data_IF_423510010657
#
_entry.id   IF_423510010657
#
_cell.length_a   1.000
_cell.length_b   1.000
_cell.length_c   1.000
_cell.angle_alpha   90.00
_cell.angle_beta   90.00
_cell.angle_gamma   90.00
#
_symmetry.space_group_name_H-M   'P 1'
#
loop_
_entity.id
_entity.type
_entity.pdbx_description
1 polymer ?
#
# COMPACT_ATOMS: atom_id res chain seq x y z
N UNK A 1 -48.23 117.25 31.37
CA UNK A 1 -46.87 116.32 31.73
C UNK A 1 -46.18 117.02 32.95
N UNK A 2 -45.88 116.02 33.47
CA UNK A 2 -44.56 117.11 35.16
C UNK A 2 -43.47 116.51 34.64
N UNK A 3 -42.99 117.52 34.90
CA UNK A 3 -41.34 117.62 34.21
C UNK A 3 -40.64 117.49 36.02
N UNK A 4 -39.78 116.26 35.98
CA UNK A 4 -39.06 115.45 37.16
C UNK A 4 -37.59 116.03 37.38
N UNK A 5 -37.30 116.54 38.60
CA UNK A 5 -36.18 117.69 38.29
C UNK A 5 -34.83 116.87 38.30
N UNK A 6 -33.65 117.57 38.38
CA UNK A 6 -32.53 117.28 38.42
C UNK A 6 -32.32 115.95 39.13
N UNK A 7 -32.52 116.39 40.68
CA UNK A 7 -32.24 115.01 41.06
C UNK A 7 -32.64 113.48 41.20
N UNK A 8 -34.06 113.67 40.69
CA UNK A 8 -34.46 112.12 40.28
C UNK A 8 -33.74 111.22 39.06
N UNK A 9 -33.63 112.25 38.13
CA UNK A 9 -32.61 111.89 37.10
C UNK A 9 -31.18 111.56 37.15
N UNK A 10 -31.07 112.07 38.30
CA UNK A 10 -29.18 111.24 38.87
C UNK A 10 -29.61 110.15 39.07
N UNK A 11 -30.52 109.62 40.66
CA UNK A 11 -30.66 108.42 41.04
C UNK A 11 -31.15 107.28 40.09
N UNK A 12 -31.73 107.45 39.05
CA UNK A 12 -32.41 106.68 37.96
C UNK A 12 -31.22 105.93 37.64
N UNK A 13 -30.25 106.84 37.09
CA UNK A 13 -29.14 106.28 36.49
C UNK A 13 -27.80 105.84 36.87
N UNK A 14 -28.10 105.77 38.12
CA UNK A 14 -27.06 105.37 39.25
C UNK A 14 -27.97 103.71 39.33
N UNK A 15 -28.80 103.55 39.53
CA UNK A 15 -29.72 102.66 39.42
C UNK A 15 -29.93 101.37 38.04
N UNK A 16 -29.58 101.91 36.83
CA UNK A 16 -29.28 101.62 35.09
C UNK A 16 -27.95 100.70 35.31
N UNK A 17 -26.72 101.98 35.82
CA UNK A 17 -25.48 101.42 35.73
C UNK A 17 -25.56 100.02 36.82
N UNK A 18 -26.65 99.84 37.90
CA UNK A 18 -26.24 98.51 38.76
C UNK A 18 -26.83 97.47 38.16
N UNK A 19 -28.42 97.57 37.16
CA UNK A 19 -28.48 96.63 36.13
C UNK A 19 -27.44 96.25 35.45
N UNK A 20 -27.00 97.00 34.89
CA UNK A 20 -25.97 96.80 33.55
C UNK A 20 -25.26 95.84 34.45
N UNK A 21 -24.53 96.19 34.76
CA UNK A 21 -23.17 95.23 35.96
C UNK A 21 -23.83 93.98 36.46
N UNK A 22 -24.64 93.87 36.80
CA UNK A 22 -25.60 92.79 37.27
C UNK A 22 -26.28 91.88 36.16
N UNK A 23 -26.25 92.87 34.56
CA UNK A 23 -26.62 91.93 33.72
C UNK A 23 -25.49 91.40 33.49
N UNK A 24 -24.37 92.18 33.07
CA UNK A 24 -21.97 91.69 32.82
C UNK A 24 -22.25 90.62 33.68
N UNK A 25 -22.44 90.53 34.92
CA UNK A 25 -22.14 89.54 35.85
C UNK A 25 -22.55 88.29 35.75
N UNK A 26 -24.19 88.30 35.69
CA UNK A 26 -24.72 87.09 35.12
C UNK A 26 -24.02 86.60 33.41
N UNK A 27 -23.54 87.61 32.82
CA UNK A 27 -23.55 86.65 31.19
C UNK A 27 -22.23 86.05 31.73
N UNK A 28 -21.41 86.94 32.72
CA UNK A 28 -19.88 85.86 32.81
C UNK A 28 -20.06 85.04 33.28
N UNK A 29 -21.01 84.62 34.48
CA UNK A 29 -20.95 83.64 35.08
C UNK A 29 -21.37 82.21 34.10
N UNK A 30 -22.84 82.62 33.45
CA UNK A 30 -22.77 81.69 32.33
C UNK A 30 -22.35 81.44 31.32
N UNK A 31 -21.43 81.99 30.83
CA UNK A 31 -20.47 81.97 29.85
C UNK A 31 -19.31 81.31 30.54
N UNK A 32 -18.75 81.11 31.87
CA UNK A 32 -17.75 80.44 32.21
C UNK A 32 -18.49 79.23 32.70
N UNK A 33 -20.34 78.97 32.81
CA UNK A 33 -20.84 77.64 33.14
C UNK A 33 -21.16 76.81 31.58
N UNK A 34 -21.36 77.37 30.43
CA UNK A 34 -21.35 77.15 29.60
C UNK A 34 -19.65 76.63 29.54
N UNK A 35 -18.20 77.12 29.62
CA UNK A 35 -17.46 76.93 29.10
C UNK A 35 -16.69 75.81 30.14
N UNK A 36 -16.92 75.49 30.91
CA UNK A 36 -17.31 74.70 31.81
C UNK A 36 -18.36 72.76 31.15
N UNK A 37 -19.13 73.01 31.10
CA UNK A 37 -19.36 72.08 30.53
C UNK A 37 -19.38 71.43 29.34
N UNK A 38 -18.52 72.79 28.27
CA UNK A 38 -18.18 72.18 27.27
C UNK A 38 -16.79 71.54 27.49
N UNK A 39 -16.06 72.11 28.76
CA UNK A 39 -15.32 70.91 28.47
C UNK A 39 -15.39 69.35 29.25
N UNK A 40 -16.07 69.43 29.83
CA UNK A 40 -16.71 68.03 30.60
C UNK A 40 -17.17 67.17 29.59
N UNK A 41 -17.85 67.81 28.56
CA UNK A 41 -18.67 67.33 27.36
C UNK A 41 -17.44 66.56 26.47
N UNK A 42 -16.27 67.20 26.49
CA UNK A 42 -15.39 66.85 25.11
C UNK A 42 -14.33 65.64 26.02
N UNK A 43 -14.59 66.09 27.64
CA UNK A 43 -14.09 64.54 28.06
C UNK A 43 -14.53 63.59 28.26
N UNK A 44 -15.92 63.39 28.62
CA UNK A 44 -16.25 62.58 28.47
C UNK A 44 -16.86 61.90 27.08
N UNK A 45 -17.06 62.74 25.95
CA UNK A 45 -16.58 62.04 24.64
C UNK A 45 -15.10 61.65 24.35
N UNK A 46 -14.14 62.48 24.73
CA UNK A 46 -12.67 61.41 24.62
C UNK A 46 -12.76 60.42 25.30
N UNK A 47 -13.17 60.37 26.34
CA UNK A 47 -13.23 58.61 27.23
C UNK A 47 -14.22 57.95 26.59
N UNK A 48 -15.11 58.29 26.32
CA UNK A 48 -16.75 57.19 25.35
C UNK A 48 -15.82 56.53 23.76
N UNK A 49 -14.90 57.41 23.34
CA UNK A 49 -14.39 57.34 22.11
C UNK A 49 -13.21 55.84 22.39
N UNK A 50 -12.40 55.92 23.69
CA UNK A 50 -11.30 55.23 23.95
C UNK A 50 -12.25 53.86 24.37
N UNK A 51 -13.04 53.91 25.55
CA UNK A 51 -13.73 52.92 25.84
C UNK A 51 -14.50 52.07 23.96
N UNK A 52 -15.14 52.60 23.63
CA UNK A 52 -15.55 52.13 22.43
C UNK A 52 -14.25 51.38 21.24
N UNK A 53 -13.71 52.45 21.35
CA UNK A 53 -11.94 51.95 20.56
C UNK A 53 -11.69 50.42 21.38
N UNK A 54 -11.37 50.54 22.58
CA UNK A 54 -10.60 49.50 22.75
C UNK A 54 -11.90 48.52 22.63
N UNK A 55 -13.61 48.55 23.04
CA UNK A 55 -14.28 47.19 22.99
C UNK A 55 -14.28 46.57 21.83
N UNK A 56 -13.95 47.63 20.79
CA UNK A 56 -13.61 47.12 19.16
C UNK A 56 -12.12 46.38 19.07
N UNK A 57 -11.35 46.45 19.80
CA UNK A 57 -9.93 45.90 19.50
C UNK A 57 -10.11 44.43 20.36
N UNK A 58 -11.01 44.86 21.51
CA UNK A 58 -11.12 43.23 22.28
C UNK A 58 -12.22 42.30 21.70
N UNK A 59 -13.35 42.53 21.12
CA UNK A 59 -14.17 41.72 19.97
C UNK A 59 -13.33 41.53 18.87
N UNK A 60 -12.13 42.01 18.19
CA UNK A 60 -11.89 41.66 16.94
C UNK A 60 -10.33 40.62 17.74
N UNK A 61 -10.20 40.38 18.80
CA UNK A 61 -9.45 39.42 19.09
C UNK A 61 -9.84 38.45 19.67
N UNK A 62 -11.21 38.36 20.17
CA UNK A 62 -12.01 37.53 20.47
C UNK A 62 -12.27 36.57 19.47
N UNK A 63 -12.96 37.07 18.30
CA UNK A 63 -13.16 36.74 16.98
C UNK A 63 -12.05 36.14 16.50
N UNK A 64 -11.22 36.61 16.27
CA UNK A 64 -9.62 36.01 15.69
C UNK A 64 -9.52 34.61 16.29
N UNK A 65 -9.32 34.63 17.83
CA UNK A 65 -9.43 33.91 18.76
C UNK A 65 -9.84 32.56 18.70
N UNK A 66 -11.90 32.79 18.24
CA UNK A 66 -12.44 31.87 17.83
C UNK A 66 -12.23 31.44 16.25
N UNK A 67 -12.25 31.96 15.42
CA UNK A 67 -11.23 31.71 14.25
C UNK A 67 -10.22 30.33 14.00
N UNK A 68 -9.32 30.68 14.85
CA UNK A 68 -7.70 29.76 15.27
C UNK A 68 -8.84 28.56 15.74
N UNK A 69 -9.52 28.68 16.86
CA UNK A 69 -10.35 27.81 17.74
C UNK A 69 -11.12 26.78 16.75
N UNK A 70 -11.95 26.92 15.77
CA UNK A 70 -13.00 26.67 15.06
C UNK A 70 -11.65 25.93 13.72
N UNK A 71 -10.81 26.21 13.44
CA UNK A 71 -9.68 26.09 12.43
C UNK A 71 -9.00 24.93 12.43
N UNK A 72 -8.63 24.63 14.29
CA UNK A 72 -7.71 23.81 14.94
C UNK A 72 -8.73 22.81 15.20
N UNK A 73 -10.25 22.85 15.45
CA UNK A 73 -10.85 21.57 15.48
C UNK A 73 -11.37 21.53 14.12
N UNK A 74 -11.43 21.91 13.37
CA UNK A 74 -11.92 21.30 11.79
C UNK A 74 -10.44 20.35 11.34
N UNK A 75 -9.39 20.89 11.65
CA UNK A 75 -8.11 20.14 11.34
C UNK A 75 -7.88 18.95 12.16
N UNK A 76 -8.11 18.64 13.32
CA UNK A 76 -8.26 17.93 14.50
C UNK A 76 -9.55 16.56 13.57
N UNK A 77 -10.58 17.11 13.35
CA UNK A 77 -11.85 16.41 13.00
C UNK A 77 -11.19 15.52 11.27
N UNK A 78 -10.50 16.41 10.60
CA UNK A 78 -10.21 16.07 9.38
C UNK A 78 -8.54 15.36 9.53
N UNK A 79 -7.97 14.94 10.37
CA UNK A 79 -7.01 14.31 11.00
C UNK A 79 -7.48 12.90 11.19
N UNK A 80 -8.69 13.20 12.38
CA UNK A 80 -9.33 11.70 12.81
C UNK A 80 -10.17 10.86 11.86
N UNK A 81 -10.93 11.76 10.51
CA UNK A 81 -11.37 11.40 9.37
C UNK A 81 -10.72 10.27 8.37
N UNK A 82 -9.31 11.29 8.37
CA UNK A 82 -7.83 11.03 7.59
C UNK A 82 -7.62 9.32 8.25
N UNK A 83 -7.59 9.24 9.46
CA UNK A 83 -7.10 8.30 10.26
C UNK A 83 -8.05 6.65 10.15
N UNK A 84 -9.23 7.00 10.36
CA UNK A 84 -10.41 6.18 9.99
C UNK A 84 -10.47 5.63 8.94
N UNK A 85 -10.57 6.27 7.85
CA UNK A 85 -9.57 6.00 6.27
C UNK A 85 -8.41 4.92 6.15
N UNK A 86 -7.72 5.14 7.09
CA UNK A 86 -6.50 4.50 6.78
C UNK A 86 -6.23 2.92 7.61
N UNK A 87 -6.82 3.12 8.65
CA UNK A 87 -7.56 1.67 9.42
C UNK A 87 -8.30 0.91 8.80
N UNK A 88 -9.41 0.86 7.99
CA UNK A 88 -9.95 0.89 7.30
C UNK A 88 -9.66 0.07 6.43
N UNK A 89 -9.15 1.04 5.26
CA UNK A 89 -7.93 0.31 4.29
C UNK A 89 -6.92 -0.52 4.54
N UNK A 90 -6.24 -0.47 5.47
CA UNK A 90 -5.48 -1.41 5.77
C UNK A 90 -6.22 -2.87 6.48
N UNK A 91 -7.06 -2.75 7.45
CA UNK A 91 -8.28 -4.26 7.66
C UNK A 91 -8.59 -4.50 6.51
N UNK A 92 -8.98 -3.86 5.50
CA UNK A 92 -9.67 -4.80 4.03
C UNK A 92 -8.25 -5.42 3.21
N UNK A 93 -7.36 -4.26 3.39
CA UNK A 93 -6.44 -5.12 2.66
C UNK A 93 -5.92 -5.99 3.58
N UNK A 94 -5.85 -6.73 4.46
CA UNK A 94 -5.24 -7.37 5.56
C UNK A 94 -6.30 -9.00 5.21
N UNK A 95 -7.39 -8.06 5.20
CA UNK A 95 -8.66 -9.55 4.56
C UNK A 95 -8.41 -10.02 3.35
N UNK A 96 -7.70 -9.75 2.52
CA UNK A 96 -7.72 -9.92 1.16
C UNK A 96 -6.82 -11.03 0.95
N UNK A 97 -5.50 -10.18 1.61
CA UNK A 97 -4.29 -11.40 1.87
C UNK A 97 -4.50 -12.19 2.82
N UNK A 98 -5.48 -12.61 3.56
CA UNK A 98 -6.13 -13.62 4.28
C UNK A 98 -6.47 -14.45 3.82
N UNK A 99 -7.31 -14.02 2.59
CA UNK A 99 -8.69 -14.75 1.43
C UNK A 99 -7.36 -15.56 0.73
N UNK A 100 -6.83 -14.89 0.11
CA UNK A 100 -5.94 -15.15 -1.02
C UNK A 100 -4.95 -16.36 -0.55
N UNK A 101 -4.17 -16.08 0.51
CA UNK A 101 -3.68 -17.01 1.57
C UNK A 101 -4.18 -18.37 1.33
N UNK A 102 -5.24 -18.32 2.20
CA UNK A 102 -6.25 -19.43 2.14
C UNK A 102 -6.48 -20.23 0.84
N UNK A 103 -7.09 -19.37 -0.34
CA UNK A 103 -7.17 -19.45 -1.29
C UNK A 103 -5.95 -20.66 -2.37
N UNK A 104 -4.88 -20.15 -2.04
CA UNK A 104 -3.23 -20.66 -2.09
C UNK A 104 -3.36 -21.76 -1.60
N UNK A 105 -3.33 -21.71 -0.40
CA UNK A 105 -3.24 -22.97 0.42
C UNK A 105 -4.12 -24.30 -0.07
N UNK A 106 -5.23 -24.27 -0.21
CA UNK A 106 -6.02 -25.34 -0.99
C UNK A 106 -5.61 -25.77 -2.36
N UNK A 107 -5.77 -24.69 -2.96
CA UNK A 107 -5.24 -25.51 -4.52
C UNK A 107 -4.02 -25.95 -3.99
N UNK A 108 -2.98 -25.81 -3.47
CA UNK A 108 -1.87 -26.58 -3.45
C UNK A 108 -2.21 -27.61 -3.10
N UNK A 109 -3.07 -28.17 -1.72
CA UNK A 109 -3.50 -29.17 -0.80
C UNK A 109 -4.05 -30.14 -1.83
N UNK A 110 -5.09 -29.50 -2.97
CA UNK A 110 -5.80 -30.30 -3.94
C UNK A 110 -4.79 -31.06 -4.89
N UNK A 111 -3.59 -30.14 -5.52
CA UNK A 111 -2.60 -30.58 -6.06
C UNK A 111 -2.11 -31.58 -5.70
N UNK A 112 -1.95 -31.76 -4.39
CA UNK A 112 -0.64 -32.43 -3.62
C UNK A 112 -1.50 -33.96 -3.59
N UNK A 113 -2.74 -33.75 -3.46
CA UNK A 113 -3.69 -35.02 -3.44
C UNK A 113 -3.77 -35.70 -4.71
N UNK A 114 -4.18 -35.02 -5.46
CA UNK A 114 -4.51 -35.07 -7.26
C UNK A 114 -2.95 -36.03 -7.79
N UNK A 115 -1.74 -35.77 -7.33
CA UNK A 115 -0.57 -36.00 -7.63
C UNK A 115 -0.42 -37.31 -6.89
N UNK A 116 -0.52 -37.23 -5.75
CA UNK A 116 -0.13 -38.46 -5.31
C UNK A 116 -1.77 -39.38 -5.43
N UNK A 117 -2.53 -39.50 -6.04
CA UNK A 117 -3.77 -40.07 -6.40
C UNK A 117 -3.29 -40.70 -7.55
N UNK A 118 -2.72 -39.80 -8.97
CA UNK A 118 -1.62 -40.25 -9.92
C UNK A 118 -0.75 -41.41 -9.43
N UNK A 119 -0.06 -41.19 -8.56
CA UNK A 119 1.60 -41.86 -8.30
C UNK A 119 0.73 -43.21 -7.75
N UNK A 120 -0.01 -43.45 -6.48
CA UNK A 120 -0.79 -45.05 -6.63
C UNK A 120 -0.96 -45.68 -7.63
N UNK A 121 -2.08 -44.90 -8.27
CA UNK A 121 -3.00 -45.23 -9.54
C UNK A 121 -1.65 -46.23 -10.49
N UNK A 122 -0.44 -45.14 -10.86
CA UNK A 122 0.61 -46.02 -11.48
C UNK A 122 1.45 -46.94 -11.02
N UNK A 123 1.28 -46.85 -9.78
CA UNK A 123 2.04 -47.84 -8.61
C UNK A 123 1.49 -49.14 -9.33
N UNK A 124 0.27 -48.95 -8.58
CA UNK A 124 -0.66 -50.22 -8.90
C UNK A 124 -0.46 -51.20 -10.21
N UNK A 125 -1.07 -50.19 -11.45
CA UNK A 125 -0.33 -50.52 -13.04
C UNK A 125 0.74 -51.48 -13.16
N UNK A 126 1.91 -50.51 -12.40
CA UNK A 126 2.92 -51.52 -12.68
C UNK A 126 3.22 -52.76 -11.73
N UNK A 127 2.90 -52.91 -10.64
CA UNK A 127 2.78 -54.03 -9.99
C UNK A 127 1.80 -54.63 -10.54
N UNK A 128 1.12 -54.81 -10.67
CA UNK A 128 0.12 -55.71 -11.51
C UNK A 128 0.55 -56.36 -12.85
N UNK A 129 1.14 -55.01 -13.92
CA UNK A 129 2.00 -55.76 -14.75
C UNK A 129 3.04 -56.77 -14.48
N UNK A 130 4.17 -56.45 -13.40
CA UNK A 130 5.04 -57.17 -12.89
C UNK A 130 4.24 -58.41 -13.02
N UNK A 131 3.30 -58.52 -11.76
CA UNK A 131 2.90 -59.79 -11.36
C UNK A 131 2.29 -60.69 -12.70
N UNK A 132 2.07 -60.24 -13.77
CA UNK A 132 1.70 -60.97 -14.53
C UNK A 132 3.14 -61.53 -15.84
N UNK A 133 3.88 -60.94 -15.61
CA UNK A 133 5.44 -60.96 -15.97
C UNK A 133 5.69 -62.08 -15.26
N UNK A 134 5.71 -61.82 -13.68
CA UNK A 134 5.87 -63.08 -13.00
C UNK A 134 5.76 -64.47 -13.40
N UNK A 135 4.20 -64.47 -13.50
CA UNK A 135 3.61 -65.25 -13.73
C UNK A 135 4.10 -66.27 -15.38
N UNK A 136 4.27 -65.50 -16.00
CA UNK A 136 4.48 -65.84 -17.56
C UNK A 136 6.20 -66.42 -17.85
N UNK A 137 7.08 -65.44 -16.47
CA UNK A 137 8.04 -66.23 -16.54
C UNK A 137 8.24 -67.75 -15.72
N UNK A 138 7.52 -67.77 -14.67
CA UNK A 138 7.32 -69.20 -14.05
C UNK A 138 6.79 -70.09 -14.92
N UNK A 139 5.62 -69.71 -15.93
CA UNK A 139 4.79 -70.80 -16.74
C UNK A 139 6.07 -71.48 -18.06
N UNK A 140 7.23 -70.52 -18.31
CA UNK A 140 7.77 -71.03 -19.42
C UNK A 140 9.27 -71.51 -18.73
N UNK A 141 9.64 -71.69 -17.28
CA UNK A 141 10.71 -71.87 -16.67
C UNK A 141 10.02 -73.71 -16.38
N UNK A 142 9.14 -73.96 -16.14
CA UNK A 142 8.10 -74.98 -15.95
C UNK A 142 8.14 -75.85 -17.22
N UNK A 143 7.98 -75.09 -18.22
CA UNK A 143 8.43 -76.31 -19.55
C UNK A 143 9.81 -76.00 -19.73
N UNK A 144 10.40 -76.86 -19.70
CA UNK A 144 11.70 -77.11 -20.31
C UNK A 144 11.87 -76.74 -21.89
N UNK A 145 12.73 -76.19 -22.46
CA UNK A 145 12.65 -75.82 -23.71
C UNK A 145 13.40 -77.39 -23.86
N UNK A 146 13.05 -78.37 -24.52
CA UNK A 146 13.51 -79.39 -24.95
C UNK A 146 13.87 -78.61 -26.51
N UNK A 147 14.78 -78.12 -26.80
CA UNK A 147 15.80 -78.03 -27.95
C UNK A 147 16.41 -79.42 -27.45
N UNK A 148 15.70 -80.57 -28.51
CA UNK A 148 16.06 -81.15 -29.19
C UNK A 148 17.67 -80.97 -29.78
N UNK A 149 18.42 -81.86 -29.15
CA UNK A 149 20.35 -81.55 -29.50
C UNK A 149 20.49 -81.84 -30.86
N UNK A 150 20.14 -81.14 -31.98
CA UNK A 150 20.81 -81.19 -33.16
C UNK A 150 22.19 -81.27 -33.01
N UNK A 151 23.25 -82.25 -33.70
CA UNK A 151 24.28 -82.74 -32.97
C UNK A 151 25.26 -81.26 -33.72
N UNK A 152 24.40 -80.64 -34.73
CA UNK A 152 25.58 -80.20 -36.21
C UNK A 152 26.33 -78.97 -36.28
N UNK A 153 26.32 -78.29 -35.25
CA UNK A 153 26.64 -76.77 -34.75
C UNK A 153 28.06 -77.06 -34.25
N UNK A 154 28.91 -77.50 -34.51
CA UNK A 154 30.21 -77.69 -34.09
C UNK A 154 31.17 -76.86 -35.39
N UNK A 155 30.65 -75.78 -35.20
CA UNK A 155 31.54 -74.76 -36.14
C UNK A 155 32.12 -73.85 -35.31
N UNK A 156 33.80 -73.31 -35.61
CA UNK A 156 34.91 -73.61 -34.78
C UNK A 156 34.51 -71.81 -34.59
N UNK A 157 34.62 -71.30 -33.10
CA UNK A 157 34.17 -69.78 -32.85
C UNK A 157 35.08 -69.56 -34.02
N UNK A 158 35.02 -68.49 -34.66
CA UNK A 158 35.92 -67.00 -34.65
C UNK A 158 36.65 -66.74 -33.82
N UNK A 159 38.12 -66.22 -33.72
CA UNK A 159 38.04 -65.29 -33.23
C UNK A 159 37.83 -64.00 -32.69
N UNK A 160 36.81 -64.10 -32.46
CA UNK A 160 36.32 -62.20 -31.90
C UNK A 160 37.29 -61.29 -32.03
N UNK A 161 38.35 -60.65 -32.70
CA UNK A 161 38.36 -59.27 -32.28
C UNK A 161 38.04 -58.42 -31.89
N UNK A 162 37.53 -57.96 -30.80
CA UNK A 162 36.67 -57.56 -29.76
C UNK A 162 37.03 -55.91 -30.21
N UNK A 163 36.60 -54.75 -30.79
CA UNK A 163 36.89 -53.49 -31.20
C UNK A 163 36.36 -52.72 -29.61
N UNK A 164 37.58 -52.01 -28.91
CA UNK A 164 37.22 -51.79 -27.73
C UNK A 164 37.11 -49.75 -28.26
N UNK A 165 36.29 -49.17 -27.40
CA UNK A 165 36.01 -48.16 -27.39
C UNK A 165 36.71 -47.57 -26.39
N UNK A 166 37.65 -46.54 -27.27
CA UNK A 166 39.38 -45.84 -26.37
C UNK A 166 38.80 -44.34 -26.05
N UNK A 167 37.28 -44.30 -26.13
CA UNK A 167 37.30 -42.32 -25.65
C UNK A 167 37.63 -41.31 -26.18
N UNK A 168 38.52 -41.41 -27.30
CA UNK A 168 39.65 -40.67 -27.71
C UNK A 168 38.76 -40.53 -29.76
N UNK A 169 38.19 -41.41 -30.11
CA UNK A 169 37.46 -41.23 -31.00
C UNK A 169 35.85 -40.98 -31.01
N UNK A 170 35.38 -40.05 -31.75
CA UNK A 170 34.22 -40.03 -31.73
C UNK A 170 32.99 -40.67 -32.27
N UNK A 171 32.35 -40.63 -31.47
CA UNK A 171 31.13 -41.75 -31.32
C UNK A 171 30.82 -42.20 -33.17
N UNK A 172 30.63 -41.37 -33.94
CA UNK A 172 30.83 -41.56 -35.32
C UNK A 172 31.37 -41.96 -36.27
N UNK A 173 32.87 -41.91 -35.83
CA UNK A 173 33.56 -42.75 -36.19
C UNK A 173 34.08 -44.10 -35.62
N UNK A 174 33.47 -44.48 -34.18
CA UNK A 174 34.04 -45.52 -33.98
C UNK A 174 32.64 -46.76 -34.09
N UNK A 175 31.45 -45.86 -34.79
CA UNK A 175 30.42 -46.65 -35.12
C UNK A 175 30.46 -46.71 -36.61
N UNK A 176 30.92 -46.30 -37.88
CA UNK A 176 31.84 -46.85 -38.60
C UNK A 176 32.89 -47.42 -39.15
N UNK A 177 33.75 -47.20 -37.87
CA UNK A 177 35.00 -48.68 -37.54
C UNK A 177 34.09 -49.82 -37.50
N UNK A 178 33.13 -50.10 -36.64
CA UNK A 178 32.55 -51.03 -35.97
C UNK A 178 31.86 -51.54 -37.18
N UNK A 179 30.76 -50.88 -38.25
CA UNK A 179 30.14 -51.47 -38.92
C UNK A 179 31.29 -52.24 -40.19
N UNK A 180 32.39 -51.37 -40.56
CA UNK A 180 33.22 -52.17 -41.29
C UNK A 180 33.35 -53.57 -41.00
N UNK A 181 33.65 -53.32 -39.56
CA UNK A 181 34.52 -54.78 -38.92
C UNK A 181 33.48 -55.68 -38.75
N UNK A 182 32.30 -55.76 -38.26
CA UNK A 182 31.02 -56.41 -38.05
C UNK A 182 31.17 -56.93 -39.65
N UNK A 183 30.75 -56.28 -40.85
CA UNK A 183 30.62 -56.58 -42.06
C UNK A 183 31.66 -57.73 -42.64
N UNK A 184 33.05 -57.34 -42.54
CA UNK A 184 33.90 -57.61 -42.93
C UNK A 184 34.08 -59.11 -42.21
N UNK A 185 33.47 -59.48 -40.80
CA UNK A 185 33.24 -60.38 -39.80
C UNK A 185 32.29 -61.37 -40.74
N UNK A 186 31.17 -60.71 -41.46
CA UNK A 186 30.13 -61.41 -41.79
C UNK A 186 28.88 -61.54 -40.78
N UNK A 187 29.12 -60.93 -39.59
CA UNK A 187 28.05 -60.40 -38.60
C UNK A 187 26.60 -60.29 -39.05
N UNK A 188 26.01 -61.14 -38.70
CA UNK A 188 24.57 -60.60 -38.95
C UNK A 188 23.56 -59.62 -38.00
N UNK A 189 22.73 -58.76 -38.66
CA UNK A 189 22.05 -57.59 -37.89
C UNK A 189 21.83 -58.54 -36.04
N UNK A 190 21.36 -59.47 -36.12
CA UNK A 190 20.75 -59.72 -34.56
C UNK A 190 22.55 -59.96 -33.68
N UNK A 191 23.58 -60.49 -34.18
CA UNK A 191 25.02 -60.36 -33.71
C UNK A 191 25.45 -58.75 -33.49
N UNK A 192 25.27 -58.27 -34.39
CA UNK A 192 26.02 -56.65 -34.43
C UNK A 192 25.24 -55.97 -33.18
N UNK A 193 23.72 -56.10 -32.90
CA UNK A 193 22.94 -56.26 -32.29
C UNK A 193 23.54 -56.37 -31.16
N UNK A 194 23.45 -57.13 -30.43
CA UNK A 194 24.22 -58.13 -29.35
C UNK A 194 25.26 -57.78 -28.63
N UNK A 195 26.53 -57.58 -29.83
CA UNK A 195 27.96 -57.25 -29.26
C UNK A 195 28.01 -55.60 -29.65
N UNK A 196 26.92 -54.70 -29.97
CA UNK A 196 27.07 -53.32 -29.86
C UNK A 196 26.44 -52.56 -28.67
N UNK A 197 25.63 -53.41 -27.91
CA UNK A 197 25.11 -53.28 -26.47
C UNK A 197 26.02 -53.88 -25.44
N UNK A 198 27.54 -54.57 -25.71
CA UNK A 198 28.70 -55.13 -24.85
C UNK A 198 29.55 -53.75 -24.77
N UNK A 199 29.69 -53.65 -25.66
CA UNK A 199 30.95 -52.26 -26.05
C UNK A 199 30.26 -50.84 -25.77
N UNK A 200 29.08 -50.90 -25.41
CA UNK A 200 28.35 -49.87 -24.47
C UNK A 200 28.40 -49.63 -23.30
#
# INVERSE_FOLDING_TARGET
MPETGPLTRSMDKQFEKLFAMMAEMKAGQEEMRVAQAGLEQKMEAGQEEMRVAQAGLEQKMEAGQEEMRYGQERMEKGQEEMKGLIDEVKSEVQRKIDEVEEKVQMKFEEVEHKVQGKIEEVEHKVQGKIGDIERRLSELEIRPFSFSASPEFMHSRPTIKSLTFDGQTSWTVFKTQFDVVSSTNGWTDFVKTSVGYVLL
#
